data_IF_693810355011
#
_entry.id   IF_693810355011
#
_cell.length_a   1.000
_cell.length_b   1.000
_cell.length_c   1.000
_cell.angle_alpha   90.00
_cell.angle_beta   90.00
_cell.angle_gamma   90.00
#
_symmetry.space_group_name_H-M   'P 1'
#
loop_
_entity.id
_entity.type
_entity.pdbx_description
1 polymer ?
#
# COMPACT_ATOMS: atom_id res chain seq x y z
N UNK A 1 3.75 5.94 9.77
CA UNK A 1 3.90 7.15 8.88
C UNK A 1 5.34 6.76 7.62
N UNK A 2 4.58 7.27 6.42
CA UNK A 2 4.90 6.75 5.64
C UNK A 2 4.40 8.17 4.15
N UNK A 3 5.59 7.91 2.99
CA UNK A 3 5.04 8.95 2.11
C UNK A 3 4.33 8.30 0.77
N UNK A 4 4.57 6.87 0.93
CA UNK A 4 3.56 6.34 -0.49
C UNK A 4 4.40 6.08 -1.53
N UNK A 5 6.00 6.75 -1.32
CA UNK A 5 6.75 6.59 -2.29
C UNK A 5 7.89 5.24 -2.15
N UNK A 6 7.88 4.40 -2.83
CA UNK A 6 8.02 2.76 -2.81
C UNK A 6 9.79 2.46 -3.00
N UNK A 7 10.31 2.14 -2.16
CA UNK A 7 12.22 2.36 -1.71
C UNK A 7 12.23 0.78 -2.33
N UNK A 8 11.61 -0.37 -2.59
CA UNK A 8 11.77 -1.53 -2.89
C UNK A 8 10.51 -2.28 -3.18
N UNK A 9 11.15 -3.07 -3.96
CA UNK A 9 9.91 -4.34 -4.15
C UNK A 9 11.02 -5.42 -3.61
N UNK A 10 9.97 -6.55 -2.64
CA UNK A 10 10.67 -7.59 -2.04
C UNK A 10 9.65 -8.85 -2.42
N UNK A 11 9.84 -9.78 -1.79
CA UNK A 11 8.98 -10.97 -2.00
C UNK A 11 8.72 -11.45 -0.81
N UNK A 12 7.03 -12.56 -0.74
CA UNK A 12 6.88 -12.84 0.46
C UNK A 12 7.54 -14.50 0.41
N UNK A 13 8.33 -14.98 1.50
CA UNK A 13 9.02 -16.25 1.38
C UNK A 13 8.39 -17.20 2.06
N UNK A 14 7.52 -16.58 3.05
CA UNK A 14 7.03 -17.83 4.00
C UNK A 14 5.90 -17.41 4.87
N UNK A 15 5.00 -18.03 5.27
CA UNK A 15 3.93 -17.63 6.17
C UNK A 15 3.91 -18.71 7.21
N UNK A 16 3.61 -18.56 8.34
CA UNK A 16 3.72 -19.74 9.90
C UNK A 16 1.75 -19.19 10.60
N UNK A 17 1.43 -20.09 10.98
CA UNK A 17 0.73 -19.57 11.72
C UNK A 17 1.38 -19.28 13.12
N UNK A 18 0.78 -17.89 13.55
CA UNK A 18 1.26 -17.32 14.85
C UNK A 18 0.13 -17.22 15.94
N UNK A 19 0.25 -16.82 17.23
CA UNK A 19 -0.78 -16.46 18.38
C UNK A 19 -1.33 -15.11 17.81
N UNK A 20 -2.33 -15.04 17.19
CA UNK A 20 -3.77 -14.28 16.65
C UNK A 20 -3.53 -13.81 15.45
N UNK A 21 -2.47 -14.57 14.77
CA UNK A 21 -2.32 -14.23 13.21
C UNK A 21 -1.75 -15.20 12.79
N UNK A 22 -0.54 -14.53 11.99
CA UNK A 22 0.34 -15.14 10.86
C UNK A 22 1.96 -14.66 11.27
N UNK A 23 2.77 -15.32 11.15
CA UNK A 23 4.55 -14.68 10.86
C UNK A 23 4.44 -14.78 9.38
N UNK A 24 4.93 -13.40 8.83
CA UNK A 24 5.50 -13.62 7.49
C UNK A 24 6.95 -13.36 7.89
N UNK A 25 7.88 -13.98 6.67
CA UNK A 25 8.99 -13.29 6.59
C UNK A 25 8.91 -13.04 5.13
N UNK A 26 10.11 -11.99 4.84
CA UNK A 26 9.74 -11.20 3.45
C UNK A 26 10.62 -11.15 3.23
N UNK A 27 11.71 -11.25 2.17
CA UNK A 27 12.63 -10.78 1.40
C UNK A 27 12.93 -9.52 0.83
N UNK A 28 14.07 -8.38 1.30
CA UNK A 28 13.40 -7.09 1.41
C UNK A 28 13.70 -6.98 -0.04
N UNK A 29 14.73 -7.41 -1.08
CA UNK A 29 15.06 -6.91 -2.37
C UNK A 29 16.13 -5.67 -1.94
N UNK A 30 15.86 -4.75 -2.55
CA UNK A 30 17.00 -3.77 -2.64
C UNK A 30 16.69 -2.62 -1.60
N UNK A 31 15.46 -3.09 -0.70
CA UNK A 31 15.47 -2.09 0.73
C UNK A 31 16.82 -2.21 1.00
N UNK A 32 17.48 -0.69 1.87
CA UNK A 32 18.48 -0.63 2.50
C UNK A 32 17.69 -0.53 4.23
N UNK A 33 18.34 -1.80 4.79
CA UNK A 33 18.40 -2.29 5.96
C UNK A 33 19.61 -2.00 7.13
N UNK A 34 20.23 -1.14 6.72
CA UNK A 34 21.47 -0.82 7.13
C UNK A 34 20.84 0.38 8.83
N UNK A 35 19.72 0.78 8.95
CA UNK A 35 19.14 1.81 9.95
C UNK A 35 18.08 1.32 10.19
N UNK A 36 17.64 -0.15 9.95
CA UNK A 36 16.39 -0.87 10.47
C UNK A 36 16.88 -2.06 11.62
N UNK A 37 15.28 -1.70 12.64
CA UNK A 37 15.92 -2.52 13.94
C UNK A 37 15.06 -3.36 14.38
N UNK A 38 14.57 -4.42 15.37
CA UNK A 38 13.33 -4.49 15.34
C UNK A 38 12.69 -3.59 16.43
N UNK A 39 11.54 -3.41 16.00
CA UNK A 39 10.65 -2.82 16.72
C UNK A 39 9.86 -1.39 15.31
N UNK A 40 10.93 -1.53 14.37
CA UNK A 40 10.34 0.07 13.25
C UNK A 40 9.80 -0.62 12.24
N UNK A 41 9.18 0.27 12.31
CA UNK A 41 7.52 0.11 11.00
C UNK A 41 7.78 -0.04 9.32
N UNK A 42 7.55 -1.06 9.06
CA UNK A 42 7.69 -0.71 7.30
C UNK A 42 6.55 -1.06 6.51
N UNK A 43 6.29 -0.13 5.51
CA UNK A 43 4.80 -0.89 5.15
C UNK A 43 4.99 -1.41 4.12
N UNK A 44 4.56 -2.68 4.49
CA UNK A 44 4.14 -3.49 3.06
C UNK A 44 3.13 -3.79 2.12
N UNK A 45 3.03 -3.70 1.07
CA UNK A 45 1.87 -3.25 -0.03
C UNK A 45 1.00 -1.71 1.50
N UNK A 46 1.19 -1.17 1.52
CA UNK A 46 0.93 0.25 2.32
C UNK A 46 0.38 -0.84 4.04
N UNK A 47 0.30 -1.35 4.02
CA UNK A 47 -0.14 -2.19 5.49
C UNK A 47 1.58 -1.71 6.43
N UNK A 48 1.17 -1.15 7.65
CA UNK A 48 2.16 -0.58 8.31
C UNK A 48 2.61 -2.09 9.25
N UNK A 49 3.61 -2.69 9.05
CA UNK A 49 4.03 -3.94 10.39
C UNK A 49 5.31 -3.77 11.21
N UNK A 50 5.29 -4.20 12.24
CA UNK A 50 6.60 -3.90 13.26
C UNK A 50 7.70 -5.27 12.81
N UNK A 51 8.80 -4.69 12.79
CA UNK A 51 9.78 -5.60 11.89
C UNK A 51 9.90 -6.49 13.99
N UNK A 52 9.69 -8.18 13.61
CA UNK A 52 9.93 -8.55 15.03
C UNK A 52 11.08 -9.72 15.17
N UNK A 53 12.01 -9.32 13.68
CA UNK A 53 12.93 -10.43 13.71
C UNK A 53 13.46 -9.92 12.52
N UNK A 54 15.20 -9.59 12.27
CA UNK A 54 15.84 -9.38 11.61
C UNK A 54 16.65 -10.42 10.86
N UNK A 55 17.24 -10.93 9.33
CA UNK A 55 18.08 -11.18 8.48
C UNK A 55 19.05 -10.60 7.51
N UNK A 56 19.87 -11.09 6.81
CA UNK A 56 20.71 -10.24 6.09
C UNK A 56 20.00 -9.72 4.77
N UNK A 57 18.87 -10.23 4.34
CA UNK A 57 17.85 -9.45 3.29
C UNK A 57 16.35 -9.97 3.78
N UNK A 58 15.75 -10.18 4.64
CA UNK A 58 14.83 -11.02 5.16
C UNK A 58 14.45 -10.28 6.17
N UNK A 59 12.98 -9.52 6.74
CA UNK A 59 12.54 -9.26 7.50
C UNK A 59 11.34 -9.98 8.12
N UNK A 60 11.33 -10.34 9.36
CA UNK A 60 10.10 -11.17 9.73
C UNK A 60 9.20 -10.18 10.50
N UNK A 61 8.08 -10.52 10.33
CA UNK A 61 6.62 -9.56 11.29
C UNK A 61 5.48 -10.59 11.54
N UNK A 62 4.99 -9.94 12.68
CA UNK A 62 3.18 -10.79 13.01
C UNK A 62 2.29 -10.06 12.42
N UNK A 63 1.61 -10.57 11.75
CA UNK A 63 0.42 -9.87 10.90
C UNK A 63 -1.21 -10.45 12.05
N UNK A 64 -1.76 -10.00 12.40
CA UNK A 64 -2.85 -9.66 13.50
C UNK A 64 -3.91 -10.49 12.25
N UNK A 65 -4.67 -11.10 12.57
CA UNK A 65 -6.05 -11.93 12.06
C UNK A 65 -6.69 -10.83 11.13
N UNK A 66 -6.99 -9.55 12.20
CA UNK A 66 -7.65 -8.35 11.75
C UNK A 66 -7.29 -7.55 10.29
N UNK A 67 -5.96 -7.10 10.62
CA UNK A 67 -4.96 -7.05 9.32
C UNK A 67 -5.43 -7.84 8.24
N UNK A 68 -5.14 -9.31 8.34
CA UNK A 68 -5.42 -10.35 7.32
C UNK A 68 -7.30 -9.82 6.88
N UNK A 69 -7.67 -9.87 7.49
CA UNK A 69 -9.37 -9.54 7.11
C UNK A 69 -9.35 -8.48 6.45
N UNK A 70 -8.88 -7.71 6.18
CA UNK A 70 -8.92 -5.76 5.53
C UNK A 70 -8.19 -5.86 4.37
N UNK A 71 -7.14 -7.01 4.50
CA UNK A 71 -5.21 -7.05 2.79
C UNK A 71 -5.50 -7.58 2.47
N UNK A 72 -4.80 -7.63 1.38
CA UNK A 72 -4.22 -8.63 0.44
C UNK A 72 -2.62 -8.73 0.26
N UNK A 73 -2.33 -9.88 -0.32
CA UNK A 73 -0.73 -9.37 -0.69
C UNK A 73 0.03 -10.41 0.03
N UNK A 74 0.04 -11.94 1.39
CA UNK A 74 0.56 -11.94 1.73
C UNK A 74 0.68 -13.46 1.34
N UNK A 75 0.61 -13.90 0.17
CA UNK A 75 0.59 -15.15 -0.14
C UNK A 75 2.53 -15.35 -0.51
N UNK A 76 2.99 -16.89 -0.22
CA UNK A 76 4.26 -17.25 -0.67
C UNK A 76 4.46 -16.75 -1.92
N UNK A 77 5.70 -16.20 -2.47
CA UNK A 77 5.68 -15.66 -3.61
C UNK A 77 5.24 -14.41 -4.02
N UNK A 78 4.56 -14.28 -3.24
CA UNK A 78 3.97 -12.74 -3.85
C UNK A 78 4.92 -11.80 -3.95
N UNK A 79 5.42 -10.87 -5.09
CA UNK A 79 5.61 -9.74 -5.02
C UNK A 79 5.25 -8.39 -3.72
N UNK A 80 6.01 -7.62 -3.11
CA UNK A 80 5.45 -6.70 -2.07
C UNK A 80 6.15 -5.22 -2.55
N UNK A 81 5.48 -4.14 -2.32
CA UNK A 81 6.05 -2.67 -2.10
C UNK A 81 6.29 -3.07 -0.98
N UNK A 82 7.66 -1.72 -0.74
CA UNK A 82 8.20 -1.62 0.80
C UNK A 82 8.67 -0.76 0.96
N UNK A 83 8.66 0.13 1.86
CA UNK A 83 8.95 1.67 2.14
C UNK A 83 9.20 1.89 3.80
N UNK A 84 10.34 2.31 4.11
CA UNK A 84 10.48 2.23 5.95
C UNK A 84 9.78 3.60 6.14
N UNK A 85 10.11 3.74 7.71
CA UNK A 85 8.86 4.74 8.33
C UNK A 85 9.53 5.98 7.99
N UNK A 86 8.59 7.10 8.48
CA UNK A 86 9.22 8.58 7.60
C UNK A 86 10.21 8.78 8.84
N UNK A 87 11.48 9.53 8.51
CA UNK A 87 11.87 10.23 10.06
C UNK A 87 11.85 11.95 9.80
N UNK A 88 12.02 12.17 10.75
CA UNK A 88 11.36 14.39 11.30
C UNK A 88 11.96 14.60 9.74
N UNK A 89 13.31 14.60 9.13
CA UNK A 89 14.48 14.93 8.50
C UNK A 89 13.80 14.55 6.99
N UNK A 90 13.02 13.40 6.97
CA UNK A 90 13.05 13.39 5.67
C UNK A 90 12.32 13.95 4.13
N UNK A 91 12.10 14.13 2.77
CA UNK A 91 11.35 14.56 2.29
C UNK A 91 9.87 13.74 2.19
N UNK A 92 8.52 14.61 2.53
CA UNK A 92 7.27 14.30 1.69
C UNK A 92 7.04 13.93 0.57
N UNK A 93 7.69 12.69 -0.09
CA UNK A 93 7.61 12.87 -1.70
C UNK A 93 6.21 12.89 -2.18
N UNK A 94 5.67 11.93 -1.33
CA UNK A 94 4.13 12.00 -2.08
C UNK A 94 2.49 12.76 -0.99
N UNK A 95 2.05 11.67 -0.33
CA UNK A 95 1.63 12.57 0.79
C UNK A 95 1.63 11.73 2.05
N UNK A 96 1.08 11.86 2.81
CA UNK A 96 0.87 11.44 4.18
C UNK A 96 0.09 10.15 4.08
N UNK A 97 0.88 8.96 4.43
CA UNK A 97 0.01 7.53 4.16
C UNK A 97 0.72 6.91 5.70
N UNK A 98 -0.53 6.68 6.69
CA UNK A 98 -0.18 5.80 7.75
C UNK A 98 0.26 4.61 7.62
N UNK A 99 0.05 3.94 6.46
CA UNK A 99 0.04 2.25 6.69
C UNK A 99 -1.00 1.19 7.18
N UNK A 100 -2.36 2.39 7.66
CA UNK A 100 -3.54 1.73 7.83
C UNK A 100 -4.87 1.31 6.99
N UNK A 101 -5.03 0.57 5.97
CA UNK A 101 -4.70 0.10 4.79
C UNK A 101 -6.57 -0.14 5.26
N UNK A 102 -7.05 0.72 4.34
CA UNK A 102 -8.95 0.63 4.85
C UNK A 102 -10.13 -0.26 4.40
N UNK A 103 -9.48 -1.19 3.22
CA UNK A 103 -9.91 -2.22 2.32
C UNK A 103 -8.95 -2.62 1.17
N UNK A 104 -9.71 -3.16 0.73
CA UNK A 104 -9.21 -3.82 -0.93
C UNK A 104 -10.15 -3.68 -1.89
N UNK A 105 -9.52 -3.14 -2.71
CA UNK A 105 -9.90 -2.77 -4.07
C UNK A 105 -9.66 -4.02 -5.16
N UNK A 106 -10.65 -4.27 -6.17
CA UNK A 106 -10.51 -4.71 -7.29
C UNK A 106 -9.89 -4.33 -8.62
N UNK A 107 -8.92 -4.64 -9.37
CA UNK A 107 -8.21 -4.34 -10.59
C UNK A 107 -9.22 -4.34 -11.45
N UNK A 108 -9.93 -2.77 -12.28
CA UNK A 108 -11.08 -3.53 -13.41
C UNK A 108 -10.29 -3.57 -15.26
N UNK A 109 -9.56 -2.57 -14.82
CA UNK A 109 -8.57 -2.64 -16.07
C UNK A 109 -6.88 -2.10 -15.63
N UNK A 110 -6.38 -2.31 -16.89
CA UNK A 110 -4.59 -2.29 -17.04
C UNK A 110 -4.20 -2.14 -18.13
N UNK A 111 -4.56 -0.58 -18.98
CA UNK A 111 -4.73 -0.64 -20.18
C UNK A 111 -3.10 0.39 -20.44
N UNK A 112 -2.45 -0.01 -21.84
CA UNK A 112 -1.31 0.57 -22.25
C UNK A 112 -2.05 2.23 -22.60
N UNK A 113 -1.14 3.16 -22.30
CA UNK A 113 -1.30 4.66 -22.44
C UNK A 113 -0.49 5.42 -22.99
N UNK A 114 0.26 4.99 -24.15
CA UNK A 114 1.60 5.31 -24.63
C UNK A 114 2.43 4.91 -23.84
N UNK A 115 3.62 5.49 -23.52
CA UNK A 115 4.54 4.44 -22.37
C UNK A 115 4.15 4.52 -20.64
N UNK A 116 2.66 5.18 -20.42
CA UNK A 116 2.01 4.94 -19.05
C UNK A 116 1.25 3.69 -19.39
N UNK A 117 0.35 2.94 -18.18
CA UNK A 117 -0.58 2.47 -17.97
C UNK A 117 -1.66 3.15 -17.47
N UNK A 118 -2.54 2.82 -17.76
CA UNK A 118 -3.81 2.96 -17.18
C UNK A 118 -4.16 2.25 -16.36
N UNK A 119 -4.88 2.22 -14.97
CA UNK A 119 -5.16 1.29 -13.64
C UNK A 119 -6.29 2.20 -13.52
N UNK A 120 -7.40 1.06 -13.63
CA UNK A 120 -8.95 1.59 -13.24
C UNK A 120 -9.20 0.08 -11.82
N UNK A 121 -9.32 1.01 -10.83
CA UNK A 121 -9.73 -0.03 -9.79
C UNK A 121 -11.39 0.31 -8.86
N UNK A 122 -11.56 -1.12 -8.78
CA UNK A 122 -12.67 -0.59 -8.25
C UNK A 122 -12.63 -0.80 -6.52
N UNK A 123 -13.02 0.10 -5.71
CA UNK A 123 -13.02 0.23 -4.49
C UNK A 123 -14.34 -0.34 -3.68
N UNK A 124 -13.83 -0.79 -2.42
CA UNK A 124 -15.30 -1.01 -1.38
C UNK A 124 -15.79 0.20 -1.91
N UNK A 125 -17.58 0.21 -1.43
CA UNK A 125 -18.54 1.36 -1.92
C UNK A 125 -18.11 2.54 -0.39
N UNK A 126 -18.31 2.08 0.84
CA UNK A 126 -17.90 2.63 1.69
C UNK A 126 -17.01 3.23 1.34
N UNK A 127 -15.82 3.60 0.53
CA UNK A 127 -14.81 4.25 0.18
C UNK A 127 -14.89 5.44 -0.65
N UNK A 128 -15.76 5.29 -1.67
CA UNK A 128 -15.92 6.05 -2.54
C UNK A 128 -15.98 6.93 -2.01
N UNK A 129 -16.28 8.17 -1.41
CA UNK A 129 -16.97 9.32 -0.84
C UNK A 129 -15.50 9.92 0.03
N UNK A 130 -14.04 9.27 -0.09
CA UNK A 130 -13.22 9.31 0.05
C UNK A 130 -12.44 9.64 -0.81
N UNK A 131 -12.50 9.44 -2.22
CA UNK A 131 -11.74 9.11 -3.65
C UNK A 131 -12.58 10.15 -4.30
N UNK A 132 -11.62 11.82 -4.33
CA UNK A 132 -11.67 12.72 -5.50
C UNK A 132 -10.96 12.98 -6.36
N UNK A 133 -11.40 13.37 -7.68
CA UNK A 133 -10.27 13.35 -8.96
C UNK A 133 -9.38 14.45 -8.11
N UNK A 134 -8.38 14.38 -8.85
CA UNK A 134 -7.03 15.20 -8.31
C UNK A 134 -6.63 15.04 -7.13
N UNK A 135 -7.70 14.10 -6.25
CA UNK A 135 -7.11 14.18 -5.02
C UNK A 135 -5.86 13.11 -4.52
N UNK A 136 -5.60 12.42 -3.34
CA UNK A 136 -4.39 11.54 -3.41
C UNK A 136 -4.79 10.03 -3.27
N UNK A 137 -4.00 8.56 -3.07
CA UNK A 137 -4.73 7.51 -2.68
C UNK A 137 -3.47 6.93 -2.56
N UNK A 138 -3.43 5.92 -1.46
CA UNK A 138 -2.66 5.12 -1.71
C UNK A 138 -2.79 3.61 -2.27
N UNK A 139 -1.98 2.87 -3.01
CA UNK A 139 -2.42 2.11 -3.98
C UNK A 139 -1.16 0.63 -3.66
N UNK A 140 -1.56 -0.58 -2.80
CA UNK A 140 -0.55 -1.24 -2.61
C UNK A 140 0.88 0.01 -2.15
N UNK A 141 0.38 0.58 -1.12
CA UNK A 141 1.13 1.54 0.03
C UNK A 141 1.65 3.06 -1.31
N UNK A 142 1.88 2.78 -2.19
CA UNK A 142 1.92 3.73 -3.88
C UNK A 142 1.26 5.10 -3.31
N UNK A 143 1.22 6.05 -3.69
CA UNK A 143 0.99 7.58 -3.41
C UNK A 143 0.49 7.76 -4.66
N UNK A 144 -0.51 7.67 -5.19
CA UNK A 144 -0.84 7.85 -6.69
C UNK A 144 -2.43 9.29 -6.74
N UNK A 145 -1.92 10.31 -8.20
CA UNK A 145 -3.34 10.82 -8.49
C UNK A 145 -4.22 10.39 -8.85
N UNK A 146 -5.35 10.51 -8.46
CA UNK A 146 -6.77 10.38 -9.07
C UNK A 146 -7.19 11.08 -10.27
N UNK A 147 -7.03 10.43 -11.16
CA UNK A 147 -6.68 11.02 -12.82
C UNK A 147 -8.72 11.16 -12.63
N UNK A 148 -9.85 10.19 -12.14
CA UNK A 148 -11.10 9.99 -12.88
C UNK A 148 -11.66 8.93 -11.36
N UNK A 149 -12.88 9.93 -11.39
CA UNK A 149 -13.91 8.74 -10.21
C UNK A 149 -15.38 8.44 -10.96
N UNK A 150 -15.47 7.59 -10.93
CA UNK A 150 -17.15 7.14 -11.28
C UNK A 150 -17.74 6.16 -10.19
N UNK A 151 -18.56 6.41 -9.40
CA UNK A 151 -19.22 5.67 -8.22
C UNK A 151 -17.67 5.12 -7.45
N UNK A 152 -17.59 4.26 -7.40
CA UNK A 152 -16.48 3.65 -6.48
C UNK A 152 -15.31 3.03 -7.69
N UNK A 153 -15.25 3.50 -8.47
CA UNK A 153 -14.71 2.71 -9.56
C UNK A 153 -13.38 4.57 -9.98
N UNK A 154 -11.82 4.20 -9.54
CA UNK A 154 -11.45 5.17 -9.62
C UNK A 154 -10.22 4.96 -10.76
N UNK A 155 -9.32 5.77 -11.54
CA UNK A 155 -8.27 5.47 -12.27
C UNK A 155 -7.04 6.29 -12.01
N UNK A 156 -6.10 5.70 -12.12
CA UNK A 156 -4.60 6.31 -12.04
C UNK A 156 -3.82 6.07 -13.17
N UNK A 157 -2.85 7.58 -13.47
CA UNK A 157 -1.86 7.12 -14.53
C UNK A 157 -0.65 6.81 -14.13
N UNK A 158 -0.38 5.41 -14.45
CA UNK A 158 0.96 5.01 -13.95
C UNK A 158 2.22 5.48 -15.12
N UNK A 159 3.26 6.38 -14.56
CA UNK A 159 4.12 6.53 -15.44
C UNK A 159 5.16 4.89 -15.54
N UNK A 160 6.18 5.32 -16.12
CA UNK A 160 7.38 4.22 -16.31
C UNK A 160 8.08 3.60 -15.28
N UNK A 161 8.36 4.91 -14.79
CA UNK A 161 9.03 5.32 -13.16
C UNK A 161 8.29 4.00 -12.31
N UNK A 162 7.23 4.90 -12.16
CA UNK A 162 6.29 3.90 -11.00
C UNK A 162 5.87 2.41 -11.33
N UNK A 163 5.78 2.18 -12.74
CA UNK A 163 5.77 0.53 -13.01
C UNK A 163 6.85 -0.29 -12.73
N UNK A 164 8.16 0.39 -12.46
CA UNK A 164 9.52 -0.36 -12.35
C UNK A 164 9.54 -0.24 -11.02
N UNK A 165 9.30 0.58 -10.07
CA UNK A 165 10.33 1.00 -8.58
C UNK A 165 8.46 0.24 -7.77
N UNK A 166 8.02 -0.65 -8.54
CA UNK A 166 6.35 -1.28 -7.68
C UNK A 166 6.04 -2.38 -7.91
N UNK A 167 5.33 -3.18 -7.52
CA UNK A 167 5.18 -4.70 -7.96
C UNK A 167 3.34 -4.11 -8.73
N UNK A 168 3.62 -3.13 -9.47
CA UNK A 168 2.52 -2.95 -10.27
C UNK A 168 2.50 -3.20 -11.91
N UNK A 169 3.52 -3.79 -11.66
CA UNK A 169 3.90 -4.34 -13.74
C UNK A 169 3.36 -5.60 -13.66
N UNK A 170 2.50 -6.14 -12.57
CA UNK A 170 2.40 -7.65 -12.07
C UNK A 170 1.22 -7.72 -12.58
N UNK A 171 0.27 -6.09 -12.51
CA UNK A 171 -1.28 -6.15 -11.98
C UNK A 171 -2.11 -7.00 -13.22
N UNK A 172 -3.24 -7.20 -13.43
CA UNK A 172 -3.82 -7.61 -14.19
C UNK A 172 -5.41 -7.54 -13.47
N UNK A 173 -6.69 -7.44 -14.69
CA UNK A 173 -7.87 -7.37 -14.10
C UNK A 173 -8.19 -8.69 -13.31
N UNK A 174 -9.11 -8.28 -12.03
CA UNK A 174 -9.49 -8.96 -11.37
C UNK A 174 -8.94 -9.55 -10.36
N UNK A 175 -7.26 -8.92 -9.74
CA UNK A 175 -6.41 -8.57 -8.93
C UNK A 175 -6.86 -7.92 -7.96
N UNK A 176 -6.29 -8.05 -7.10
CA UNK A 176 -6.50 -7.33 -5.27
C UNK A 176 -5.87 -6.45 -4.77
N UNK A 177 -5.71 -5.37 -4.51
CA UNK A 177 -5.00 -4.41 -4.40
C UNK A 177 -4.82 -3.72 -2.84
N UNK A 178 -3.97 -3.43 -2.13
CA UNK A 178 -4.58 -2.71 -0.91
C UNK A 178 -4.93 -0.95 -1.00
N UNK A 179 -5.80 -0.74 -0.07
CA UNK A 179 -6.22 0.81 -0.90
C UNK A 179 -6.08 1.58 0.81
N UNK A 180 -5.57 2.90 0.84
CA UNK A 180 -5.39 3.78 2.16
C UNK A 180 -6.48 5.26 1.56
N UNK A 181 -7.19 5.36 2.07
CA UNK A 181 -7.85 6.89 1.32
C UNK A 181 -6.86 7.87 2.36
N UNK A 182 -6.70 9.09 1.63
CA UNK A 182 -6.07 10.38 2.27
C UNK A 182 -6.35 10.63 3.63
N UNK A 183 -5.21 10.91 4.12
CA UNK A 183 -5.66 11.40 5.66
C UNK A 183 -6.68 11.86 5.80
N UNK A 184 -6.44 13.34 5.20
CA UNK A 184 -7.05 14.87 5.10
C UNK A 184 -8.83 14.12 5.11
N UNK A 185 -9.10 13.30 3.97
CA UNK A 185 -10.66 13.02 3.72
C UNK A 185 -11.30 12.59 4.98
N UNK A 186 -10.92 11.52 6.17
CA UNK A 186 -11.33 10.74 7.06
C UNK A 186 -11.55 12.43 8.37
N UNK A 187 -10.18 13.45 8.17
CA UNK A 187 -10.81 14.10 9.35
C UNK A 187 -11.66 15.12 8.75
N UNK A 188 -12.34 15.66 7.44
CA UNK A 188 -13.69 16.23 7.12
C UNK A 188 -14.65 15.54 6.93
N UNK A 189 -14.68 14.10 7.27
CA UNK A 189 -15.73 13.55 7.33
C UNK A 189 -16.30 13.77 8.60
N UNK A 190 -15.46 13.53 9.90
CA UNK A 190 -15.27 13.77 11.08
C UNK A 190 -15.53 14.93 11.83
N UNK A 191 -15.12 15.81 11.18
CA UNK A 191 -15.34 16.95 11.11
C UNK A 191 -16.98 17.77 10.78
N UNK A 192 -17.15 17.66 10.03
CA UNK A 192 -18.69 17.53 9.30
C UNK A 192 -20.07 16.78 10.13
N UNK A 193 -19.55 15.49 10.45
CA UNK A 193 -20.21 14.71 11.23
C UNK A 193 -20.59 15.35 12.58
N UNK A 194 -19.57 16.29 13.06
CA UNK A 194 -19.54 16.34 14.51
C UNK A 194 -20.47 18.00 14.20
N UNK A 195 -20.95 18.67 13.37
CA UNK A 195 -21.06 19.59 13.00
C UNK A 195 -22.53 19.81 12.12
N UNK A 196 -23.35 19.24 12.67
CA UNK A 196 -24.82 18.71 12.71
C UNK A 196 -24.98 18.44 14.01
#
# INVERSE_FOLDING_TARGET
>A
MFTGIIEAVGSVCEIKPAAGGVRVAVNTGALDLGDVKTGDSIAINGVCLTVVALGASQLTFDVSRETLNCTTGFAPGASVNLEKSLRLADRLGGHLVSGHVDGVGTVRRFDAAGDNRLLAVEAPRELAKYIARKGSLAVNGASLTVNAVQGSVFEVNLIPHTLQATNFSELAAGMKVNLEVDLLARYVERLSEASI
#
